data_IF_050167079289
#
_entry.id   IF_050167079289
#
_cell.length_a   1.000
_cell.length_b   1.000
_cell.length_c   1.000
_cell.angle_alpha   90.00
_cell.angle_beta   90.00
_cell.angle_gamma   90.00
#
_symmetry.space_group_name_H-M   'P 1'
#
loop_
_entity.id
_entity.type
_entity.pdbx_description
1 polymer ?
#
# COMPACT_ATOMS: atom_id res chain seq x y z
N UNK A 1 2.72 5.20 -27.93
CA UNK A 1 3.35 4.35 -27.95
C UNK A 1 2.62 2.78 -28.15
N UNK A 2 3.04 1.58 -27.90
CA UNK A 2 2.37 0.62 -27.90
C UNK A 2 1.52 -0.16 -27.15
N UNK A 3 0.59 -0.21 -27.04
CA UNK A 3 0.03 -1.09 -25.57
C UNK A 3 0.40 -2.56 -25.26
N UNK A 4 0.97 -3.28 -24.34
CA UNK A 4 1.29 -4.28 -24.12
C UNK A 4 0.12 -5.24 -23.67
N UNK A 5 -0.11 -6.46 -24.49
CA UNK A 5 1.45 -7.52 -24.48
C UNK A 5 1.62 -6.83 -26.46
N UNK A 6 2.86 -7.03 -26.56
CA UNK A 6 3.15 -6.27 -28.23
C UNK A 6 3.97 -7.99 -28.71
N UNK A 7 4.06 -8.35 -29.75
CA UNK A 7 5.01 -8.93 -30.39
C UNK A 7 4.95 -8.45 -32.09
N UNK A 8 6.69 -8.62 -32.14
CA UNK A 8 7.01 -8.12 -33.10
C UNK A 8 6.64 -6.45 -33.38
N UNK A 9 6.69 -5.88 -32.60
CA UNK A 9 6.10 -4.23 -32.85
C UNK A 9 4.62 -4.13 -33.02
N UNK A 10 3.84 -5.02 -32.58
CA UNK A 10 2.93 -4.98 -33.33
C UNK A 10 1.45 -5.04 -31.56
N UNK A 11 0.63 -4.51 -31.19
CA UNK A 11 -0.55 -5.15 -29.97
C UNK A 11 -0.86 -5.98 -30.67
N UNK A 12 -1.26 -6.81 -29.74
CA UNK A 12 -1.91 -7.81 -29.85
C UNK A 12 -2.79 -8.38 -28.65
N UNK A 13 -3.38 -8.96 -29.05
CA UNK A 13 -4.48 -9.50 -27.58
C UNK A 13 -4.11 -11.25 -27.43
N UNK A 14 -3.25 -11.60 -28.29
CA UNK A 14 -2.79 -13.21 -28.37
C UNK A 14 -1.21 -12.89 -27.10
N UNK A 15 -1.47 -13.09 -26.59
CA UNK A 15 -0.41 -13.57 -25.30
C UNK A 15 0.42 -14.63 -25.10
N UNK A 16 -0.34 -15.43 -25.21
CA UNK A 16 -0.34 -16.78 -24.58
C UNK A 16 -0.81 -17.75 -25.78
N UNK A 17 0.49 -18.25 -26.30
CA UNK A 17 -0.31 -18.91 -27.72
C UNK A 17 0.92 -19.71 -28.18
N UNK A 18 0.80 -21.17 -29.09
CA UNK A 18 1.84 -21.17 -29.43
C UNK A 18 2.47 -20.57 -30.41
N UNK A 19 3.92 -20.67 -30.77
CA UNK A 19 4.75 -19.79 -31.60
C UNK A 19 5.25 -18.58 -30.76
N UNK A 20 4.25 -18.11 -29.97
CA UNK A 20 4.49 -16.99 -29.13
C UNK A 20 4.79 -16.79 -27.76
N UNK A 21 4.93 -17.85 -26.79
CA UNK A 21 5.03 -18.12 -25.34
C UNK A 21 5.75 -19.92 -25.00
N UNK A 22 6.77 -19.85 -24.86
CA UNK A 22 7.68 -20.84 -25.13
C UNK A 22 6.79 -22.38 -23.86
N UNK A 23 5.95 -21.60 -23.09
CA UNK A 23 5.24 -22.41 -22.16
C UNK A 23 3.87 -22.87 -22.38
N UNK A 24 3.33 -22.86 -23.61
CA UNK A 24 2.20 -22.83 -24.39
C UNK A 24 2.19 -23.79 -25.90
N UNK A 25 1.54 -25.10 -24.88
CA UNK A 25 1.39 -26.23 -25.67
C UNK A 25 1.07 -26.04 -27.75
N UNK A 26 1.12 -26.88 -28.11
CA UNK A 26 0.54 -27.28 -29.50
C UNK A 26 -0.69 -27.00 -29.31
N UNK A 27 -1.39 -26.52 -30.36
CA UNK A 27 -3.11 -26.04 -30.69
C UNK A 27 -4.01 -25.29 -29.18
N UNK A 28 -3.04 -25.13 -28.24
CA UNK A 28 -3.72 -24.30 -26.95
C UNK A 28 -3.53 -22.40 -27.22
N UNK A 29 -3.98 -22.10 -26.90
CA UNK A 29 -3.51 -20.81 -26.44
C UNK A 29 -4.21 -19.91 -26.05
N UNK A 30 -4.64 -18.97 -25.49
CA UNK A 30 -6.09 -17.78 -25.01
C UNK A 30 -5.62 -16.31 -25.62
N UNK A 31 -6.75 -15.57 -25.56
CA UNK A 31 -7.20 -14.15 -25.32
C UNK A 31 -6.42 -13.67 -24.59
N UNK A 32 -5.56 -12.33 -24.30
CA UNK A 32 -4.96 -12.03 -23.36
C UNK A 32 -6.04 -11.97 -22.24
N UNK A 33 -7.58 -11.69 -22.27
CA UNK A 33 -8.70 -11.88 -21.34
C UNK A 33 -8.83 -12.90 -20.82
N UNK A 34 -8.55 -13.81 -22.20
CA UNK A 34 -8.71 -15.37 -21.39
C UNK A 34 -10.31 -16.02 -22.08
N UNK A 35 -11.04 -15.31 -22.66
CA UNK A 35 -12.44 -15.13 -23.38
C UNK A 35 -11.88 -15.41 -24.88
N UNK A 36 -12.63 -16.29 -25.63
CA UNK A 36 -13.09 -16.46 -27.24
C UNK A 36 -12.97 -15.48 -27.52
N UNK A 37 -14.18 -14.49 -27.21
CA UNK A 37 -14.93 -13.67 -27.89
C UNK A 37 -13.68 -12.09 -27.74
N UNK A 38 -12.70 -12.14 -26.81
CA UNK A 38 -11.73 -11.21 -26.23
C UNK A 38 -12.15 -10.11 -25.70
N UNK A 39 -13.21 -10.61 -24.93
CA UNK A 39 -13.84 -9.59 -24.14
C UNK A 39 -13.42 -9.79 -22.00
N UNK A 40 -13.51 -8.57 -21.50
CA UNK A 40 -13.27 -8.93 -20.26
C UNK A 40 -13.96 -9.47 -19.55
N UNK A 41 -14.17 -9.92 -18.47
CA UNK A 41 -15.17 -10.56 -17.36
C UNK A 41 -15.35 -9.72 -16.30
N UNK A 42 -16.62 -8.85 -16.55
CA UNK A 42 -16.86 -7.82 -15.39
C UNK A 42 -18.18 -8.63 -14.31
N UNK A 43 -17.24 -8.43 -13.12
CA UNK A 43 -17.92 -8.50 -11.92
C UNK A 43 -19.11 -7.92 -11.35
N UNK A 44 -20.33 -7.94 -11.33
CA UNK A 44 -20.76 -6.70 -10.30
C UNK A 44 -20.81 -7.56 -8.84
N UNK A 45 -20.17 -6.68 -8.45
CA UNK A 45 -19.55 -7.31 -6.88
C UNK A 45 -20.29 -6.05 -5.72
N UNK A 46 -20.89 -6.50 -5.10
CA UNK A 46 -21.56 -5.05 -4.04
C UNK A 46 -20.77 -5.08 -3.32
N UNK A 47 -20.58 -3.63 -2.58
CA UNK A 47 -19.15 -2.86 -2.08
C UNK A 47 -19.87 -3.65 -0.47
N UNK A 48 -18.04 -3.67 -0.26
CA UNK A 48 -18.06 -4.20 1.73
C UNK A 48 -17.43 -3.65 1.89
N UNK A 49 -18.15 -2.69 3.03
CA UNK A 49 -16.74 -2.46 3.72
C UNK A 49 -15.38 -2.71 4.55
N UNK A 50 -14.25 -2.23 5.44
CA UNK A 50 -13.17 -2.66 5.55
C UNK A 50 -13.77 -3.28 6.96
N UNK A 51 -12.49 -4.90 7.04
CA UNK A 51 -13.16 -5.24 8.24
C UNK A 51 -13.20 -4.47 9.90
N UNK A 52 -11.90 -3.73 9.29
CA UNK A 52 -12.27 -2.30 10.82
C UNK A 52 -12.42 -1.16 10.32
N UNK A 53 -13.23 0.01 10.65
CA UNK A 53 -13.72 1.57 10.26
C UNK A 53 -13.13 2.36 11.53
N UNK A 54 -12.49 3.33 11.09
CA UNK A 54 -12.38 4.40 12.31
C UNK A 54 -13.93 4.62 12.77
N UNK A 55 -13.71 5.02 14.32
CA UNK A 55 -14.76 4.84 15.59
C UNK A 55 -14.63 6.58 16.38
N UNK A 56 -15.11 6.81 17.38
CA UNK A 56 -14.93 7.93 18.22
C UNK A 56 -13.64 7.50 19.19
N UNK A 57 -12.99 6.55 18.88
CA UNK A 57 -11.76 6.55 19.83
C UNK A 57 -10.93 6.13 19.28
N UNK A 58 -10.88 5.37 17.68
CA UNK A 58 -10.06 5.48 16.66
C UNK A 58 -10.35 6.24 15.76
N UNK A 59 -10.33 7.46 15.58
CA UNK A 59 -10.77 8.45 14.90
C UNK A 59 -10.15 8.45 13.28
N UNK A 60 -8.75 8.16 13.15
CA UNK A 60 -7.84 8.03 11.78
C UNK A 60 -8.14 6.97 11.00
N UNK A 61 -7.86 6.67 9.67
CA UNK A 61 -7.19 5.41 9.11
C UNK A 61 -6.15 5.55 8.98
N UNK A 62 -5.44 3.73 9.30
CA UNK A 62 -4.04 3.82 9.22
C UNK A 62 -3.85 3.24 7.89
N UNK A 63 -3.37 4.33 6.74
CA UNK A 63 -2.61 3.23 5.80
C UNK A 63 -0.96 2.85 5.84
N UNK A 64 -0.86 1.62 5.38
CA UNK A 64 0.53 1.01 5.24
C UNK A 64 0.75 0.63 3.89
N UNK A 65 2.24 1.38 3.36
CA UNK A 65 2.76 1.26 2.30
C UNK A 65 4.12 1.34 2.19
N UNK A 66 5.08 2.09 0.96
CA UNK A 66 6.34 2.26 0.55
C UNK A 66 6.23 3.62 0.57
N UNK A 67 7.29 4.23 0.62
CA UNK A 67 8.38 5.75 -0.06
C UNK A 67 8.98 5.16 -1.21
N UNK A 68 9.61 6.49 -1.96
CA UNK A 68 10.01 5.78 -2.75
C UNK A 68 11.86 5.68 -3.01
N UNK A 69 11.85 6.48 -1.93
CA UNK A 69 13.28 5.85 -1.97
C UNK A 69 13.85 4.39 -1.02
N UNK A 70 12.85 3.77 -0.77
CA UNK A 70 13.17 2.25 0.07
C UNK A 70 12.39 1.64 -0.63
N UNK A 71 12.42 0.49 -1.29
CA UNK A 71 12.19 -0.78 -2.31
C UNK A 71 11.79 -1.79 -0.94
N UNK A 72 9.81 -1.93 -0.95
CA UNK A 72 9.23 -2.68 -0.32
C UNK A 72 10.30 -2.13 2.08
N UNK A 73 10.29 -3.43 2.13
CA UNK A 73 10.98 -3.53 3.44
C UNK A 73 12.59 -2.57 3.60
N UNK A 74 13.06 -2.14 2.76
CA UNK A 74 14.07 -1.54 2.28
C UNK A 74 15.64 -2.33 2.78
N UNK A 75 15.28 -3.46 2.83
CA UNK A 75 16.49 -4.52 2.90
C UNK A 75 17.86 -4.35 2.01
N UNK A 76 17.19 -3.89 0.96
CA UNK A 76 18.33 -3.73 -0.21
C UNK A 76 18.69 -2.10 -0.08
N UNK A 77 18.09 -1.50 -0.05
CA UNK A 77 17.85 0.20 -0.53
C UNK A 77 18.83 0.86 0.32
N UNK A 78 18.26 0.43 1.85
CA UNK A 78 18.82 0.98 3.12
C UNK A 78 20.39 0.59 3.24
N UNK A 79 20.70 0.00 2.48
CA UNK A 79 22.38 -0.72 2.09
C UNK A 79 23.16 0.32 1.22
N UNK A 80 22.30 1.35 0.68
CA UNK A 80 22.56 2.69 -0.19
C UNK A 80 22.94 3.79 0.92
N UNK A 81 23.68 4.28 1.35
CA UNK A 81 23.85 5.26 1.90
C UNK A 81 23.42 6.65 1.61
N UNK A 82 23.05 6.93 -0.09
CA UNK A 82 22.27 8.14 -0.43
C UNK A 82 20.76 7.74 -0.04
N UNK A 83 20.03 7.01 -0.35
CA UNK A 83 18.51 6.55 0.04
C UNK A 83 18.57 6.35 1.53
N UNK A 84 19.10 5.53 2.21
CA UNK A 84 19.30 5.92 3.55
C UNK A 84 19.66 7.28 4.30
N UNK A 85 20.11 8.38 3.74
CA UNK A 85 20.38 9.19 4.39
C UNK A 85 19.06 10.38 3.59
N UNK A 86 18.46 9.95 2.76
CA UNK A 86 17.21 10.80 2.50
C UNK A 86 16.45 10.60 2.98
N UNK A 87 16.00 8.98 3.83
CA UNK A 87 14.65 8.54 4.46
C UNK A 87 15.50 8.08 5.40
N UNK A 88 16.07 8.18 6.37
CA UNK A 88 16.29 7.38 7.24
C UNK A 88 15.25 6.24 8.50
N UNK A 89 14.46 7.25 8.35
CA UNK A 89 13.31 6.87 9.52
C UNK A 89 11.82 6.73 9.04
N UNK A 90 10.78 6.01 9.55
CA UNK A 90 9.81 5.97 9.20
C UNK A 90 9.05 7.29 9.61
N UNK A 91 8.40 8.03 9.29
CA UNK A 91 7.33 9.05 9.92
C UNK A 91 6.16 8.86 9.92
N UNK A 92 4.87 9.46 10.68
CA UNK A 92 3.72 9.12 10.84
C UNK A 92 3.18 10.81 9.39
N UNK A 93 2.97 10.32 8.13
CA UNK A 93 2.58 11.31 7.44
C UNK A 93 1.16 11.25 7.57
N UNK A 94 0.77 12.85 7.90
CA UNK A 94 -0.69 13.24 8.43
C UNK A 94 -1.48 14.89 7.53
N UNK A 95 -2.21 14.70 7.49
CA UNK A 95 -2.65 16.13 6.89
C UNK A 95 -2.44 16.96 7.67
N UNK A 96 -2.38 18.23 7.44
CA UNK A 96 -1.99 19.37 8.30
C UNK A 96 -2.84 19.79 8.91
N UNK A 97 -4.13 19.93 8.67
CA UNK A 97 -5.19 20.13 8.85
C UNK A 97 -5.98 19.38 10.23
N UNK A 98 -5.65 17.97 10.43
CA UNK A 98 -5.17 16.81 10.74
C UNK A 98 -4.50 17.16 12.19
N UNK A 99 -3.48 17.30 12.19
CA UNK A 99 -1.97 17.78 12.92
C UNK A 99 -2.67 18.59 13.54
N UNK A 100 -3.11 19.90 13.14
CA UNK A 100 -3.31 21.12 13.67
C UNK A 100 -4.83 20.98 14.64
N UNK A 101 -5.36 20.16 14.67
CA UNK A 101 -6.79 20.18 15.14
C UNK A 101 -6.45 18.86 16.63
N UNK A 102 -5.15 18.08 16.43
CA UNK A 102 -4.39 17.86 17.42
C UNK A 102 -3.30 18.28 18.50
N UNK A 103 -2.80 19.51 17.82
CA UNK A 103 -2.32 20.90 18.45
C UNK A 103 -0.67 19.96 18.66
N UNK A 104 -0.40 19.18 17.22
CA UNK A 104 1.33 18.91 16.65
C UNK A 104 1.33 19.31 15.73
N UNK A 105 2.51 19.80 15.81
CA UNK A 105 3.48 19.95 14.51
C UNK A 105 4.43 19.04 13.79
N UNK A 106 4.58 19.95 12.62
CA UNK A 106 5.59 18.89 12.14
C UNK A 106 7.15 18.22 13.00
N UNK A 107 7.50 17.31 13.09
CA UNK A 107 8.49 16.15 13.74
C UNK A 107 8.04 16.51 15.04
N UNK A 108 7.08 16.58 15.38
CA UNK A 108 6.20 16.45 17.13
C UNK A 108 6.42 14.65 17.20
N UNK A 109 7.32 14.24 18.72
CA UNK A 109 7.16 12.84 18.83
C UNK A 109 5.10 12.43 18.88
N UNK A 110 4.67 10.96 18.50
CA UNK A 110 3.58 10.75 18.20
C UNK A 110 3.87 9.33 18.56
N UNK A 111 2.75 9.07 19.40
CA UNK A 111 2.02 7.79 19.40
C UNK A 111 1.44 7.37 18.61
N UNK A 112 1.19 6.31 17.65
CA UNK A 112 0.09 5.86 16.43
C UNK A 112 -0.68 4.91 17.33
N UNK A 113 -1.26 4.62 17.55
CA UNK A 113 -2.00 3.59 18.86
C UNK A 113 -2.97 3.08 17.69
N UNK A 114 -3.26 1.44 18.04
CA UNK A 114 -4.52 0.41 17.47
C UNK A 114 -5.11 -0.32 18.16
N UNK A 115 -6.12 -1.09 18.07
CA UNK A 115 -6.26 -1.93 19.20
C UNK A 115 -5.16 -2.96 19.24
N UNK A 116 -4.38 -3.08 18.13
CA UNK A 116 -3.54 -4.27 19.06
C UNK A 116 -2.01 -3.55 19.48
N UNK A 117 -1.69 -2.02 19.53
CA UNK A 117 -0.75 -1.42 19.84
C UNK A 117 -0.15 -0.17 19.51
N UNK A 118 1.02 0.02 19.64
CA UNK A 118 1.14 1.09 19.44
C UNK A 118 3.07 1.43 18.80
N UNK A 119 2.94 2.58 18.49
CA UNK A 119 4.54 2.99 17.85
C UNK A 119 4.67 4.44 18.08
N UNK A 120 5.75 4.74 18.17
CA UNK A 120 6.26 6.09 18.18
C UNK A 120 6.93 6.76 16.73
N UNK A 121 6.08 7.80 16.36
CA UNK A 121 7.04 8.18 15.32
C UNK A 121 7.45 9.61 15.06
N UNK A 122 7.74 10.24 14.34
CA UNK A 122 7.71 11.61 13.94
C UNK A 122 6.78 12.10 13.39
N UNK A 123 5.77 13.46 13.34
CA UNK A 123 4.96 13.83 12.73
C UNK A 123 5.41 14.17 11.13
N UNK A 124 4.72 13.95 10.17
CA UNK A 124 5.44 14.63 8.95
C UNK A 124 4.30 15.02 8.29
N UNK A 125 3.69 16.15 7.91
CA UNK A 125 2.87 17.41 7.41
C UNK A 125 3.38 17.90 5.91
N UNK A 126 4.77 17.32 5.77
CA UNK A 126 4.84 18.38 4.46
C UNK A 126 5.61 17.12 3.75
N UNK A 127 5.61 17.49 2.69
CA UNK A 127 6.44 16.89 1.15
C UNK A 127 5.54 16.41 0.27
N UNK A 128 6.37 15.03 -0.17
CA UNK A 128 5.29 14.48 -1.49
C UNK A 128 4.54 13.48 -1.04
N UNK A 129 4.87 13.12 0.39
CA UNK A 129 3.14 11.97 0.71
C UNK A 129 2.25 12.54 1.15
N UNK A 130 1.29 13.48 0.03
CA UNK A 130 0.39 14.10 0.67
C UNK A 130 -0.53 13.38 1.10
N UNK A 131 -1.51 13.30 2.11
CA UNK A 131 -3.09 12.16 2.50
C UNK A 131 -3.78 13.07 2.95
N UNK A 132 -4.92 12.69 2.70
CA UNK A 132 -6.22 13.15 2.56
C UNK A 132 -6.70 13.29 4.24
N UNK A 133 -7.45 13.89 4.87
CA UNK A 133 -7.79 14.00 6.01
C UNK A 133 -8.66 12.77 6.55
N UNK A 134 -8.84 13.00 7.53
CA UNK A 134 -9.16 11.77 8.62
C UNK A 134 -7.97 10.16 7.72
N UNK A 135 -6.50 10.58 7.24
CA UNK A 135 -5.71 9.33 7.12
C UNK A 135 -4.53 9.73 7.52
N UNK A 136 -3.85 8.80 7.97
CA UNK A 136 -2.58 8.66 8.37
C UNK A 136 -1.73 7.58 7.86
N UNK A 137 -0.49 7.74 7.11
CA UNK A 137 0.38 7.02 6.10
C UNK A 137 2.05 6.77 6.82
N UNK A 138 1.98 4.78 7.59
CA UNK A 138 3.41 4.63 8.22
C UNK A 138 3.86 3.96 6.74
N UNK A 139 5.09 4.13 6.60
CA UNK A 139 5.91 3.16 5.14
C UNK A 139 6.41 1.87 6.58
N UNK A 140 6.22 1.15 5.66
CA UNK A 140 6.90 -0.58 6.46
C UNK A 140 8.08 -1.15 6.10
N UNK A 141 9.25 0.03 5.78
CA UNK A 141 10.35 -0.17 5.70
C UNK A 141 11.25 0.20 6.87
N UNK A 142 10.72 0.17 8.32
CA UNK A 142 11.33 0.67 9.28
C UNK A 142 11.27 -0.84 10.31
N UNK A 143 12.67 -1.07 10.61
CA UNK A 143 12.60 -2.43 11.95
C UNK A 143 12.33 -1.66 13.35
N UNK A 144 12.63 -0.73 13.39
CA UNK A 144 12.67 -0.24 14.64
C UNK A 144 11.17 0.37 14.61
N UNK A 145 10.24 0.71 13.97
CA UNK A 145 8.81 1.09 13.86
C UNK A 145 8.07 0.53 12.57
N UNK A 146 7.82 -1.01 13.26
CA UNK A 146 7.11 -2.32 12.87
C UNK A 146 5.72 -1.94 12.89
N UNK A 147 5.46 -0.96 11.81
CA UNK A 147 3.79 -0.81 11.41
C UNK A 147 2.87 -2.15 11.33
N UNK A 148 3.39 -3.21 11.01
CA UNK A 148 2.78 -4.20 11.16
C UNK A 148 2.48 -4.72 12.29
N UNK A 149 2.89 -4.41 13.73
CA UNK A 149 2.30 -4.84 14.64
C UNK A 149 0.75 -3.77 15.02
N UNK A 150 0.25 -2.76 14.13
CA UNK A 150 -0.83 -1.93 14.36
C UNK A 150 -1.55 -2.39 13.40
N UNK A 151 -1.37 -3.49 12.42
CA UNK A 151 -2.54 -4.03 11.36
C UNK A 151 -3.05 -4.87 12.03
N UNK A 152 -4.45 -5.39 11.15
CA UNK A 152 -5.73 -5.93 11.38
C UNK A 152 -4.85 -7.29 11.08
N UNK A 153 -5.32 -8.35 11.51
CA UNK A 153 -5.25 -9.84 11.91
C UNK A 153 -6.64 -9.84 10.94
N UNK A 154 -6.77 -9.62 9.72
CA UNK A 154 -7.97 -10.44 8.98
C UNK A 154 -7.57 -10.66 7.39
N UNK A 155 -7.93 -11.56 7.00
CA UNK A 155 -7.66 -12.40 5.83
C UNK A 155 -8.84 -12.80 4.93
N UNK A 156 -8.48 -12.42 3.63
CA UNK A 156 -9.51 -12.41 2.41
C UNK A 156 -9.56 -14.30 2.59
N UNK A 157 -11.04 -15.08 2.57
CA UNK A 157 -11.13 -16.26 2.83
C UNK A 157 -11.06 -16.78 1.91
N UNK A 158 -10.92 -16.13 0.52
CA UNK A 158 -10.83 -16.90 -1.34
C UNK A 158 -9.30 -16.34 -1.27
N UNK A 159 -8.28 -15.55 -1.51
CA UNK A 159 -7.17 -15.56 -1.47
C UNK A 159 -6.12 -15.59 -0.41
N UNK A 160 -6.66 -15.62 0.61
CA UNK A 160 -5.59 -15.59 1.93
C UNK A 160 -5.01 -14.51 2.07
N UNK A 161 -4.89 -13.33 1.46
CA UNK A 161 -4.31 -12.51 1.76
C UNK A 161 -4.65 -11.92 3.07
N UNK A 162 -3.81 -11.56 3.80
CA UNK A 162 -3.49 -10.85 4.73
C UNK A 162 -4.30 -9.01 4.55
N UNK A 163 -5.02 -8.90 5.72
CA UNK A 163 -5.58 -7.03 5.56
C UNK A 163 -4.56 -6.26 6.03
N UNK A 164 -3.65 -6.17 5.81
CA UNK A 164 -2.45 -5.25 6.66
C UNK A 164 -1.85 -3.69 5.69
N UNK A 165 -2.96 -3.60 5.14
CA UNK A 165 -2.92 -2.30 4.73
C UNK A 165 -3.66 -0.94 4.86
N UNK A 166 -4.86 -1.25 5.56
CA UNK A 166 -5.84 -0.69 6.62
C UNK A 166 -6.33 -0.86 7.95
N UNK A 167 -6.38 0.15 8.88
CA UNK A 167 -7.14 -0.14 10.14
C UNK A 167 -7.00 0.77 11.10
N UNK A 168 -8.41 0.96 11.89
CA UNK A 168 -8.48 2.48 12.40
C UNK A 168 -7.26 2.52 13.62
N UNK A 169 -7.18 3.61 13.70
CA UNK A 169 -5.88 4.56 14.88
C UNK A 169 -6.34 5.72 15.41
N UNK A 170 -5.42 5.85 16.24
CA UNK A 170 -5.50 7.31 16.96
C UNK A 170 -3.91 7.70 16.62
N UNK A 171 -3.79 9.05 17.02
CA UNK A 171 -2.19 9.95 17.17
C UNK A 171 -2.51 10.59 18.31
N UNK A 172 -1.59 10.41 19.05
CA UNK A 172 -1.74 11.40 20.49
C UNK A 172 -0.29 11.98 20.63
N UNK A 173 -0.11 12.81 21.23
CA UNK A 173 1.50 13.29 21.88
C UNK A 173 2.15 11.88 22.66
N UNK A 174 3.44 11.99 22.27
CA UNK A 174 4.33 11.25 22.93
C UNK A 174 4.62 11.72 24.32
#
# INVERSE_FOLDING_TARGET
GLRWPVVNNKETLWRFREGYDPYVKKGEGIKFYGHKDGKAVIFALPYQPAAEVPDKEYDLWLCTGRVLEHWHTGSMTRRVAELHRAVPEAVCFMHPDDAAKRKLQRGAQVKVQTRRGEILAAVETRGRNKVPRGLIFLPFFDESRLVNKLTLDATCPISKETDFKKCAAKVVKA
#
